data_IF_303926610024
#
_entry.id   IF_303926610024
#
_cell.length_a   1.000
_cell.length_b   1.000
_cell.length_c   1.000
_cell.angle_alpha   90.00
_cell.angle_beta   90.00
_cell.angle_gamma   90.00
#
_symmetry.space_group_name_H-M   'P 1'
#
loop_
_entity.id
_entity.type
_entity.pdbx_description
1 polymer ?
#
# COMPACT_ATOMS: atom_id res chain seq x y z
N UNK A 1 -3.61 3.90 10.93
CA UNK A 1 -2.89 4.42 10.37
C UNK A 1 -1.98 3.83 10.02
N UNK A 2 -0.40 4.54 9.02
CA UNK A 2 0.86 3.58 9.13
C UNK A 2 1.79 4.68 8.81
N UNK A 3 3.07 4.36 8.95
CA UNK A 3 3.95 4.68 8.33
C UNK A 3 4.17 5.52 7.10
N UNK A 4 5.12 6.54 6.82
CA UNK A 4 5.78 6.99 7.76
C UNK A 4 4.39 7.99 8.68
N UNK A 5 5.53 8.29 9.57
CA UNK A 5 4.00 9.32 10.84
C UNK A 5 4.66 10.49 10.68
N UNK A 6 5.98 11.11 9.92
CA UNK A 6 5.88 12.16 10.02
C UNK A 6 7.36 13.20 9.25
N UNK A 7 7.27 14.20 9.14
CA UNK A 7 7.61 14.99 8.00
C UNK A 7 8.99 16.34 9.31
N UNK A 8 10.16 16.54 8.47
CA UNK A 8 11.01 17.91 8.96
C UNK A 8 10.23 19.03 9.20
N UNK A 9 9.94 19.95 9.93
CA UNK A 9 9.45 21.02 9.70
C UNK A 9 10.15 21.76 8.65
N UNK A 10 11.51 22.13 8.46
CA UNK A 10 12.23 22.34 7.14
C UNK A 10 11.80 21.62 5.67
N UNK A 11 10.97 22.34 4.84
CA UNK A 11 10.99 21.70 3.55
C UNK A 11 9.70 20.70 3.37
N UNK A 12 9.43 20.26 4.89
CA UNK A 12 8.26 19.40 4.79
C UNK A 12 9.04 18.05 4.61
N UNK A 13 10.23 17.85 4.71
CA UNK A 13 10.48 16.51 4.23
C UNK A 13 10.16 15.48 4.83
N UNK A 14 9.21 14.84 4.29
CA UNK A 14 8.85 13.40 5.36
C UNK A 14 9.84 11.68 5.19
N UNK A 15 9.78 11.54 6.29
CA UNK A 15 10.70 9.79 5.70
C UNK A 15 10.64 9.14 5.09
N UNK A 16 10.86 8.12 4.81
CA UNK A 16 10.63 7.57 3.38
C UNK A 16 9.77 7.14 3.64
N UNK A 17 9.03 6.97 2.38
CA UNK A 17 7.62 6.20 2.27
C UNK A 17 7.88 4.66 1.87
N UNK A 18 7.02 4.08 2.12
CA UNK A 18 6.90 2.46 1.74
C UNK A 18 6.53 2.35 -0.20
N UNK A 19 7.45 1.32 -0.79
CA UNK A 19 7.16 1.40 -1.73
C UNK A 19 5.84 0.96 -2.35
N UNK A 20 4.96 1.06 -3.36
CA UNK A 20 3.63 1.11 -3.76
C UNK A 20 2.91 -0.45 -3.50
N UNK A 21 3.26 -1.20 -3.85
CA UNK A 21 3.26 -2.31 -3.47
C UNK A 21 3.04 -2.92 -1.82
N UNK A 22 3.72 -2.45 -0.94
CA UNK A 22 4.08 -2.35 0.64
C UNK A 22 2.49 -1.37 0.68
N UNK A 23 2.33 -0.02 0.13
CA UNK A 23 1.18 0.72 0.50
C UNK A 23 -0.04 0.29 0.11
N UNK A 24 -0.04 -0.61 -0.73
CA UNK A 24 -1.35 -1.63 -1.25
C UNK A 24 -1.73 -2.75 0.24
N UNK A 25 -0.50 -3.46 0.61
CA UNK A 25 -0.67 -4.26 1.52
C UNK A 25 -0.85 -3.23 2.82
N UNK A 26 -0.50 -2.03 3.21
CA UNK A 26 -1.02 -1.90 4.13
C UNK A 26 -2.44 -1.40 4.19
N UNK A 27 -3.02 -0.86 2.74
CA UNK A 27 -4.73 -0.40 2.68
C UNK A 27 -5.26 -1.70 2.31
N UNK A 28 -5.08 -2.84 2.09
CA UNK A 28 -5.34 -4.06 1.58
C UNK A 28 -5.66 -4.94 3.40
N UNK A 29 -4.80 -4.72 4.11
CA UNK A 29 -4.76 -5.65 5.51
C UNK A 29 -5.81 -4.17 6.65
N UNK A 30 -5.62 -2.75 6.51
CA UNK A 30 -6.61 -2.23 7.15
C UNK A 30 -8.24 -2.37 6.30
N UNK A 31 -8.32 -2.47 5.27
CA UNK A 31 -9.35 -2.76 4.78
C UNK A 31 -10.31 -3.95 5.65
N UNK A 32 -9.11 -4.74 5.96
CA UNK A 32 -9.52 -6.33 6.89
C UNK A 32 -10.23 -5.51 8.06
N UNK A 33 -9.07 -5.26 8.66
CA UNK A 33 -8.92 -4.25 9.89
C UNK A 33 -10.03 -4.32 10.22
N UNK A 34 -10.37 -2.84 9.43
CA UNK A 34 -11.68 -1.35 9.81
C UNK A 34 -12.62 -2.46 9.17
N UNK A 35 -12.94 -3.83 8.13
CA UNK A 35 -14.43 -4.90 8.41
C UNK A 35 -14.59 -4.84 9.66
N UNK A 36 -13.43 -5.52 10.30
CA UNK A 36 -13.55 -6.06 11.63
C UNK A 36 -14.38 -5.35 12.70
N UNK A 37 -13.71 -4.56 12.84
CA UNK A 37 -14.23 -3.00 13.44
C UNK A 37 -15.93 -2.49 13.47
N UNK A 38 -16.02 -2.75 12.28
CA UNK A 38 -17.24 -2.10 11.97
C UNK A 38 -18.55 -3.37 12.12
N UNK A 39 -18.04 -4.52 12.38
CA UNK A 39 -18.89 -5.69 12.69
C UNK A 39 -19.61 -5.65 14.02
N UNK A 40 -19.06 -4.68 14.98
CA UNK A 40 -19.70 -4.98 16.18
C UNK A 40 -20.68 -4.15 16.49
N UNK A 41 -20.72 -2.74 15.88
CA UNK A 41 -21.75 -1.51 15.41
C UNK A 41 -21.98 -1.09 14.63
N UNK A 42 -21.28 -1.04 13.59
CA UNK A 42 -21.90 -0.99 12.23
C UNK A 42 -20.44 0.46 12.35
N UNK A 43 -19.96 1.05 13.26
CA UNK A 43 -18.26 1.94 12.77
C UNK A 43 -17.96 1.80 11.63
N UNK A 44 -18.03 2.67 11.13
CA UNK A 44 -17.21 3.47 9.78
C UNK A 44 -16.17 3.94 10.43
N UNK A 45 -15.20 3.76 9.53
CA UNK A 45 -13.95 4.53 9.51
C UNK A 45 -13.77 5.43 8.21
N UNK A 46 -13.57 6.54 8.47
CA UNK A 46 -13.60 7.55 6.89
C UNK A 46 -12.52 7.01 6.27
N UNK A 47 -12.11 6.85 4.67
CA UNK A 47 -11.40 6.63 4.30
C UNK A 47 -10.08 8.04 4.05
N UNK A 48 -10.48 9.12 4.43
CA UNK A 48 -9.77 10.43 5.33
C UNK A 48 -8.99 10.18 6.44
N UNK A 49 -9.43 8.91 7.17
CA UNK A 49 -8.34 9.01 8.61
C UNK A 49 -8.08 7.62 8.19
N UNK A 50 -7.60 7.22 6.77
CA UNK A 50 -7.11 5.57 6.97
C UNK A 50 -6.13 6.25 5.82
N UNK A 51 -4.58 5.78 6.14
CA UNK A 51 -3.74 6.21 5.43
C UNK A 51 -2.32 6.26 6.01
N UNK A 52 -1.27 6.89 5.76
CA UNK A 52 0.13 6.90 6.23
C UNK A 52 -0.21 8.30 7.46
N UNK A 53 -0.15 8.30 8.23
CA UNK A 53 -0.27 9.85 9.23
C UNK A 53 0.07 10.71 9.01
N UNK A 54 0.89 11.71 8.29
CA UNK A 54 0.90 12.80 8.09
C UNK A 54 -0.27 12.93 6.50
N UNK A 55 -1.05 12.10 6.37
CA UNK A 55 -1.65 12.18 5.25
C UNK A 55 -3.16 12.40 5.51
N UNK A 56 -3.20 11.77 7.28
CA UNK A 56 -4.83 11.79 7.65
C UNK A 56 -4.87 11.64 8.93
N UNK A 57 -3.80 12.58 9.35
CA UNK A 57 -3.81 13.21 10.83
C UNK A 57 -3.20 14.60 11.06
N UNK A 58 -1.72 14.12 11.61
CA UNK A 58 -0.74 15.59 11.04
C UNK A 58 0.23 14.87 11.64
N UNK A 59 1.82 15.61 11.10
CA UNK A 59 2.59 15.23 11.40
C UNK A 59 3.25 14.80 13.04
N UNK A 60 3.74 13.94 13.35
CA UNK A 60 3.80 13.03 14.78
C UNK A 60 5.12 12.72 14.90
N UNK A 61 6.63 13.38 14.82
CA UNK A 61 8.01 12.64 15.31
C UNK A 61 7.99 12.12 16.62
N UNK A 62 8.54 10.83 16.60
CA UNK A 62 8.80 10.18 17.28
C UNK A 62 7.67 9.23 17.58
N UNK A 63 6.79 8.90 16.78
CA UNK A 63 5.39 7.78 16.85
C UNK A 63 6.10 6.31 16.29
N UNK A 64 5.48 5.58 17.50
CA UNK A 64 6.65 4.33 17.35
C UNK A 64 6.10 3.58 16.77
N UNK A 65 5.08 3.75 15.64
CA UNK A 65 5.02 2.95 14.12
C UNK A 65 6.12 2.94 13.22
N UNK A 66 6.18 4.12 13.45
CA UNK A 66 7.95 4.48 12.88
C UNK A 66 9.01 3.97 13.53
N UNK A 67 9.15 4.40 14.35
CA UNK A 67 10.37 3.10 14.86
C UNK A 67 10.12 1.59 14.75
N UNK A 68 8.91 0.87 14.74
CA UNK A 68 8.87 -0.22 14.65
C UNK A 68 8.78 -0.84 13.30
N UNK A 69 8.68 0.14 12.39
CA UNK A 69 9.15 -0.09 10.74
C UNK A 69 10.14 0.34 10.75
N UNK A 70 10.93 1.27 10.46
CA UNK A 70 12.09 1.40 10.16
C UNK A 70 13.21 1.08 10.86
N UNK A 71 12.95 0.97 11.93
CA UNK A 71 14.36 0.40 13.40
C UNK A 71 14.19 -1.29 13.51
N UNK A 72 13.17 -1.72 13.09
CA UNK A 72 12.67 -2.96 13.72
C UNK A 72 12.44 -3.92 12.64
N UNK A 73 11.99 -3.82 11.45
CA UNK A 73 11.54 -4.30 10.37
C UNK A 73 10.08 -5.01 10.95
N UNK A 74 9.51 -4.43 11.94
CA UNK A 74 8.10 -5.01 12.44
C UNK A 74 6.61 -3.75 11.90
N UNK A 75 5.32 -4.58 11.00
CA UNK A 75 4.87 -3.64 10.47
C UNK A 75 4.11 -3.60 11.72
N UNK A 76 3.47 -2.25 11.99
CA UNK A 76 2.70 -1.85 12.74
C UNK A 76 1.57 -0.34 12.21
N UNK A 77 0.38 -0.14 12.55
CA UNK A 77 -0.86 0.24 12.83
C UNK A 77 -0.78 1.64 13.94
N UNK A 78 -1.21 2.73 13.38
CA UNK A 78 -1.57 3.92 14.97
C UNK A 78 -2.78 3.43 14.35
N UNK A 79 -4.17 3.77 15.97
CA UNK A 79 -5.36 3.64 16.19
C UNK A 79 -5.92 4.89 17.20
N UNK A 80 -6.61 6.09 16.26
CA UNK A 80 -7.52 6.47 16.98
C UNK A 80 -8.63 6.19 17.48
N UNK A 81 -9.01 5.91 18.31
CA UNK A 81 -10.71 5.03 19.58
C UNK A 81 -11.91 6.36 19.01
N UNK A 82 -12.86 6.45 19.76
CA UNK A 82 -14.35 7.24 19.91
C UNK A 82 -14.21 7.95 17.93
N UNK A 83 -14.63 6.91 17.22
CA UNK A 83 -14.82 7.39 15.86
C UNK A 83 -16.87 7.43 16.17
N UNK A 84 -17.24 8.41 15.51
CA UNK A 84 -18.07 9.04 14.97
C UNK A 84 -19.41 7.95 14.97
N UNK A 85 -19.96 7.53 14.92
CA UNK A 85 -21.53 6.52 14.72
C UNK A 85 -22.46 7.14 14.28
N UNK A 86 -22.64 6.57 13.06
CA UNK A 86 -24.05 7.10 12.04
C UNK A 86 -25.63 6.48 12.94
N UNK A 87 -25.85 7.60 12.77
CA UNK A 87 -27.36 7.56 13.44
C UNK A 87 -28.39 7.20 11.64
N UNK A 88 -29.04 6.17 12.00
CA UNK A 88 -30.03 5.95 10.70
C UNK A 88 -31.14 6.63 10.42
N UNK A 89 -31.83 7.40 11.75
CA UNK A 89 -32.78 8.43 12.65
C UNK A 89 -32.38 9.43 11.70
N UNK A 90 -31.46 10.35 11.74
CA UNK A 90 -30.92 11.53 11.83
C UNK A 90 -30.32 11.30 10.25
N UNK A 91 -29.92 10.76 9.77
CA UNK A 91 -28.87 10.73 8.80
C UNK A 91 -27.66 11.38 8.93
N UNK A 92 -27.20 11.69 10.06
CA UNK A 92 -26.02 12.10 10.30
C UNK A 92 -24.86 10.89 11.24
N UNK A 93 -23.48 11.75 11.62
CA UNK A 93 -22.47 11.09 12.12
C UNK A 93 -22.73 11.74 13.23
N UNK A 94 -22.77 11.24 15.26
CA UNK A 94 -22.65 11.75 15.47
C UNK A 94 -20.89 11.31 16.51
N UNK A 95 -20.82 12.38 16.96
CA UNK A 95 -19.64 12.30 18.12
C UNK A 95 -19.68 11.50 19.30
N UNK A 96 -19.08 10.65 19.17
CA UNK A 96 -19.09 9.98 20.89
C UNK A 96 -18.27 10.80 22.29
N UNK A 97 -17.46 11.71 21.86
CA UNK A 97 -16.54 12.28 22.57
C UNK A 97 -15.32 11.97 23.05
N UNK A 98 -14.54 12.64 24.00
CA UNK A 98 -12.99 12.05 23.80
C UNK A 98 -13.25 11.47 24.97
N UNK A 99 -13.45 11.92 26.24
CA UNK A 99 -14.31 11.17 27.59
C UNK A 99 -15.41 11.03 27.44
N UNK A 100 -15.97 9.57 27.01
CA UNK A 100 -17.32 8.87 26.56
C UNK A 100 -17.44 8.81 28.23
N UNK A 101 -18.87 8.39 28.47
CA UNK A 101 -19.45 7.47 29.83
C UNK A 101 -18.90 6.16 29.67
N UNK A 102 -19.01 5.33 30.73
CA UNK A 102 -18.26 4.19 30.88
C UNK A 102 -18.96 2.94 29.58
N UNK A 103 -20.25 3.19 29.41
CA UNK A 103 -21.23 2.18 28.88
C UNK A 103 -20.84 2.79 27.07
N UNK A 104 -20.45 3.87 26.64
CA UNK A 104 -19.73 3.88 25.59
C UNK A 104 -18.51 3.77 25.02
N UNK A 105 -17.91 3.86 26.48
CA UNK A 105 -16.30 2.92 26.51
C UNK A 105 -16.13 1.67 25.96
N UNK A 106 -17.13 1.18 26.78
CA UNK A 106 -17.20 -0.44 26.18
C UNK A 106 -17.43 -1.06 25.16
N UNK A 107 -18.62 -0.19 24.29
CA UNK A 107 -18.72 -0.56 23.09
C UNK A 107 -17.25 -0.16 22.08
N UNK A 108 -16.93 1.15 22.61
CA UNK A 108 -15.77 1.28 21.63
C UNK A 108 -14.80 0.16 21.75
N UNK A 109 -14.47 -0.21 23.27
CA UNK A 109 -13.07 -1.29 23.74
C UNK A 109 -14.00 -2.70 22.81
N UNK A 110 -15.20 -2.55 23.05
CA UNK A 110 -15.70 -3.99 21.50
C UNK A 110 -15.00 -3.89 20.14
N UNK A 111 -15.19 -2.71 19.83
CA UNK A 111 -15.29 -2.41 18.47
C UNK A 111 -13.31 -2.84 18.19
N UNK A 112 -12.68 -2.17 18.93
CA UNK A 112 -11.77 -1.82 18.69
C UNK A 112 -10.91 -3.49 18.82
N UNK A 113 -11.44 -4.23 19.60
CA UNK A 113 -10.74 -5.56 20.07
C UNK A 113 -11.04 -6.62 18.84
N UNK A 114 -12.26 -6.21 18.01
CA UNK A 114 -12.48 -6.77 16.74
C UNK A 114 -11.19 -6.67 15.86
N UNK A 115 -10.97 -5.26 15.62
CA UNK A 115 -10.04 -4.98 14.46
C UNK A 115 -8.65 -5.59 15.32
N UNK A 116 -8.47 -5.85 16.92
CA UNK A 116 -7.14 -6.19 17.10
C UNK A 116 -6.67 -7.47 16.96
N UNK A 117 -8.05 -8.42 16.92
CA UNK A 117 -7.89 -9.65 16.33
C UNK A 117 -8.27 -10.09 14.86
N UNK A 118 -8.38 -9.12 14.09
CA UNK A 118 -7.61 -8.78 12.82
C UNK A 118 -6.53 -8.56 12.50
N UNK A 119 -5.80 -7.65 13.19
CA UNK A 119 -4.26 -7.69 13.29
C UNK A 119 -3.79 -8.22 13.26
N UNK A 120 -3.77 -9.82 14.24
CA UNK A 120 -3.36 -10.78 14.53
C UNK A 120 -3.71 -12.03 13.34
N UNK A 121 -4.44 -11.96 12.82
CA UNK A 121 -5.57 -12.37 11.14
C UNK A 121 -4.22 -11.99 10.22
N UNK A 122 -4.07 -11.13 10.37
CA UNK A 122 -2.79 -10.52 9.16
C UNK A 122 -1.65 -10.69 9.40
N UNK A 123 -1.06 -10.41 10.71
CA UNK A 123 0.49 -11.50 10.78
C UNK A 123 0.18 -12.53 10.97
N UNK A 124 -0.66 -13.54 11.18
CA UNK A 124 -0.55 -15.22 10.53
C UNK A 124 -0.80 -15.40 9.18
N UNK A 125 -1.41 -14.80 8.90
CA UNK A 125 -1.46 -14.20 6.91
C UNK A 125 -0.29 -13.90 6.25
N UNK A 126 0.66 -13.44 6.66
CA UNK A 126 1.47 -12.78 6.45
C UNK A 126 2.79 -13.86 6.70
N UNK A 127 2.85 -14.18 8.15
CA UNK A 127 3.74 -15.30 8.45
C UNK A 127 3.49 -16.41 7.82
N UNK A 128 2.28 -17.12 7.44
CA UNK A 128 2.23 -18.35 6.10
C UNK A 128 2.42 -18.24 4.65
N UNK A 129 2.77 -17.22 4.64
CA UNK A 129 2.46 -16.54 3.24
C UNK A 129 3.80 -17.02 2.77
N UNK A 130 3.34 -17.64 1.53
CA UNK A 130 4.85 -18.48 0.48
C UNK A 130 4.33 -18.75 -0.97
N UNK A 131 2.86 -17.92 -1.42
CA UNK A 131 2.21 -17.53 -2.60
C UNK A 131 3.15 -16.46 -3.05
N UNK A 132 3.87 -16.27 -4.51
CA UNK A 132 4.28 -15.80 -5.27
C UNK A 132 3.51 -14.53 -6.25
N UNK A 133 3.66 -13.17 -6.12
CA UNK A 133 3.03 -11.89 -6.81
C UNK A 133 3.59 -12.58 -8.03
N UNK A 134 1.71 -12.67 -8.98
CA UNK A 134 1.96 -12.52 -10.58
C UNK A 134 1.90 -11.20 -10.76
N UNK A 135 2.26 -10.61 -12.02
CA UNK A 135 2.36 -9.43 -12.54
C UNK A 135 1.94 -9.37 -14.32
N UNK A 136 1.46 -8.32 -14.43
CA UNK A 136 1.49 -8.20 -16.33
C UNK A 136 1.54 -7.03 -16.45
N UNK A 137 2.11 -7.14 -17.59
CA UNK A 137 2.00 -5.47 -18.49
C UNK A 137 1.09 -5.20 -18.98
N UNK A 138 0.63 -4.13 -18.94
CA UNK A 138 -0.62 -2.98 -19.26
C UNK A 138 -0.60 -1.92 -20.34
N UNK A 139 -0.69 -2.23 -21.50
CA UNK A 139 -0.53 -1.02 -22.09
C UNK A 139 -2.08 0.07 -22.30
N UNK A 140 -1.83 1.14 -21.61
CA UNK A 140 -2.86 2.09 -21.09
C UNK A 140 -3.17 3.11 -22.30
N UNK A 141 -2.42 3.28 -23.44
CA UNK A 141 -2.12 4.27 -24.57
C UNK A 141 -1.09 4.36 -25.23
N UNK A 142 -1.58 4.40 -26.64
CA UNK A 142 -0.34 4.36 -27.59
C UNK A 142 -0.31 6.11 -29.12
N UNK A 143 0.32 6.17 -29.11
CA UNK A 143 0.37 7.49 -29.84
C UNK A 143 1.02 6.86 -31.30
N UNK A 144 1.24 8.19 -32.21
CA UNK A 144 2.31 7.85 -33.37
C UNK A 144 3.52 7.58 -32.91
N UNK A 145 3.63 8.58 -32.20
CA UNK A 145 5.26 8.70 -31.43
C UNK A 145 5.87 7.46 -30.20
N UNK A 146 4.83 7.39 -29.44
CA UNK A 146 5.23 6.69 -28.09
C UNK A 146 3.67 6.08 -27.70
N UNK A 147 4.22 4.85 -26.69
CA UNK A 147 3.02 4.25 -26.04
C UNK A 147 3.62 4.07 -24.16
N UNK A 148 2.16 4.18 -23.79
CA UNK A 148 2.33 4.71 -22.21
C UNK A 148 1.69 3.24 -21.56
N UNK A 149 1.75 2.47 -21.01
CA UNK A 149 1.89 1.70 -20.12
C UNK A 149 2.21 1.88 -18.48
N UNK A 150 1.34 0.43 -17.98
CA UNK A 150 1.36 0.17 -16.93
C UNK A 150 1.91 -0.65 -16.13
N UNK A 151 1.74 -1.82 -14.82
CA UNK A 151 1.72 -2.77 -14.33
C UNK A 151 0.37 -3.25 -13.52
N UNK A 152 -0.03 -4.49 -13.74
CA UNK A 152 -1.11 -5.19 -12.47
C UNK A 152 -0.34 -6.08 -12.50
N UNK A 153 -0.83 -6.33 -11.15
CA UNK A 153 -0.71 -7.43 -9.69
C UNK A 153 -1.80 -7.66 -9.36
N UNK A 154 -1.42 -9.23 -8.67
CA UNK A 154 -2.67 -10.00 -8.50
C UNK A 154 -2.88 -9.75 -6.71
N UNK A 155 -1.57 -9.53 -6.53
CA UNK A 155 -1.71 -9.64 -5.24
C UNK A 155 -0.60 -8.17 -4.66
N UNK A 156 -0.72 -7.03 -3.30
CA UNK A 156 -0.19 -6.05 -3.26
C UNK A 156 1.31 -6.59 -3.10
N UNK A 157 2.29 -6.26 -4.32
CA UNK A 157 3.49 -6.27 -4.49
C UNK A 157 4.28 -5.39 -5.00
N UNK A 158 5.46 -4.75 -4.45
CA UNK A 158 6.46 -4.19 -5.68
C UNK A 158 6.87 -4.42 -6.97
N UNK A 159 6.81 -4.26 -8.21
CA UNK A 159 7.22 -4.27 -9.30
C UNK A 159 8.77 -3.52 -9.70
N UNK A 160 9.82 -3.97 -9.42
CA UNK A 160 11.05 -3.77 -9.76
C UNK A 160 11.34 -3.73 -11.56
N UNK A 161 11.56 -2.69 -12.56
CA UNK A 161 11.47 -2.90 -13.83
C UNK A 161 12.83 -2.16 -14.05
N UNK A 162 13.21 -2.48 -15.48
CA UNK A 162 14.00 -1.75 -16.44
C UNK A 162 13.94 -1.16 -18.22
N UNK A 163 14.31 -0.49 -18.54
CA UNK A 163 13.87 0.16 -19.99
C UNK A 163 14.81 -0.45 -20.88
N UNK A 164 16.03 -0.22 -20.32
CA UNK A 164 17.41 -0.52 -21.46
C UNK A 164 17.45 -1.92 -21.73
N UNK A 165 16.70 -2.89 -21.10
CA UNK A 165 17.22 -4.43 -21.56
C UNK A 165 18.30 -4.79 -20.71
N UNK A 166 18.40 -3.95 -19.64
CA UNK A 166 19.24 -4.40 -18.26
C UNK A 166 18.43 -5.94 -17.38
N UNK A 167 19.17 -6.38 -17.17
CA UNK A 167 18.87 -7.68 -15.87
C UNK A 167 17.84 -6.92 -14.63
N UNK A 168 16.49 -6.92 -14.19
CA UNK A 168 15.97 -5.99 -13.43
C UNK A 168 16.64 -6.61 -12.12
N UNK A 169 17.04 -5.80 -11.02
CA UNK A 169 17.51 -6.40 -9.69
C UNK A 169 16.65 -5.61 -8.41
N UNK A 170 16.74 -5.85 -7.58
CA UNK A 170 16.63 -4.69 -5.67
C UNK A 170 16.97 -3.50 -6.11
N UNK A 171 17.99 -3.17 -6.89
CA UNK A 171 18.53 -2.14 -7.03
C UNK A 171 17.57 -0.85 -8.14
N UNK A 172 16.85 -1.59 -9.06
CA UNK A 172 16.34 -1.49 -10.31
C UNK A 172 14.98 0.00 -9.73
N UNK A 173 14.44 0.49 -10.44
CA UNK A 173 13.39 1.76 -10.20
C UNK A 173 12.01 0.67 -10.24
N UNK A 174 11.68 0.89 -8.74
CA UNK A 174 10.51 0.44 -8.56
C UNK A 174 9.05 1.14 -9.17
N UNK A 175 7.99 0.55 -9.27
CA UNK A 175 6.75 1.48 -9.93
C UNK A 175 6.54 2.30 -8.76
N UNK A 176 5.91 3.44 -8.99
CA UNK A 176 5.71 4.06 -7.73
C UNK A 176 3.90 4.57 -8.23
N UNK A 177 3.00 5.11 -7.67
CA UNK A 177 2.34 5.48 -7.25
C UNK A 177 1.83 6.89 -8.13
N UNK A 178 0.71 7.03 -8.99
CA UNK A 178 0.82 8.12 -9.94
C UNK A 178 0.57 9.31 -9.39
N UNK A 179 -0.14 9.26 -8.14
CA UNK A 179 -0.42 10.56 -7.40
C UNK A 179 -0.68 10.06 -5.83
N UNK A 180 -1.26 10.92 -4.99
CA UNK A 180 -1.97 10.28 -3.55
C UNK A 180 -3.11 9.59 -3.86
N UNK A 181 -3.17 8.49 -3.80
CA UNK A 181 -4.46 7.49 -3.93
C UNK A 181 -4.98 7.78 -5.74
N UNK A 182 -3.81 7.66 -6.49
CA UNK A 182 -4.02 8.09 -7.73
C UNK A 182 -3.89 6.32 -8.67
N UNK A 183 -3.55 5.05 -7.89
CA UNK A 183 -3.31 3.94 -8.24
C UNK A 183 -1.73 3.90 -8.84
N UNK A 184 -1.74 3.30 -9.56
CA UNK A 184 -0.17 2.83 -10.49
C UNK A 184 0.25 3.33 -10.78
N UNK A 185 1.26 4.22 -11.24
CA UNK A 185 1.89 5.62 -12.28
C UNK A 185 2.04 4.33 -13.45
N UNK A 186 1.71 5.88 -14.52
CA UNK A 186 2.18 5.44 -16.03
C UNK A 186 3.50 5.71 -16.32
N UNK A 187 3.93 4.72 -17.09
CA UNK A 187 5.37 5.06 -17.87
C UNK A 187 5.19 5.33 -19.23
N UNK A 188 5.50 5.72 -20.08
CA UNK A 188 5.88 6.15 -21.11
C UNK A 188 7.04 5.75 -21.81
N UNK A 189 6.83 5.34 -23.45
CA UNK A 189 8.34 4.75 -23.76
C UNK A 189 8.31 5.56 -25.56
N UNK A 190 9.11 6.30 -25.75
CA UNK A 190 9.05 7.12 -27.16
C UNK A 190 9.51 6.64 -28.36
N UNK A 191 10.07 5.01 -27.87
CA UNK A 191 11.19 4.18 -29.00
C UNK A 191 10.92 2.64 -28.65
N UNK A 192 10.58 1.99 -29.35
CA UNK A 192 9.91 0.07 -29.22
C UNK A 192 10.89 -0.15 -28.18
N UNK A 193 10.70 -0.78 -27.66
CA UNK A 193 11.34 -0.45 -25.78
C UNK A 193 11.06 -2.41 -24.97
N UNK A 194 12.22 -2.72 -24.73
CA UNK A 194 11.96 -4.20 -23.89
C UNK A 194 11.79 -4.01 -22.56
N UNK A 195 10.50 -4.11 -22.45
CA UNK A 195 10.51 -3.75 -20.60
C UNK A 195 10.83 -5.21 -19.61
N UNK A 196 11.71 -5.24 -18.70
CA UNK A 196 12.11 -6.55 -18.02
C UNK A 196 11.78 -6.19 -16.50
N UNK A 197 10.96 -7.39 -16.11
CA UNK A 197 10.42 -6.99 -14.12
C UNK A 197 10.19 -8.15 -13.41
N UNK A 198 10.30 -7.73 -12.39
CA UNK A 198 9.00 -8.73 -11.81
C UNK A 198 8.88 -8.17 -10.49
N UNK A 199 7.85 -8.40 -9.88
CA UNK A 199 7.21 -8.27 -8.61
C UNK A 199 7.81 -9.00 -7.27
N UNK A 200 7.74 -8.35 -6.13
CA UNK A 200 8.06 -9.01 -4.80
C UNK A 200 6.89 -8.44 -3.95
N UNK A 201 6.27 -9.02 -3.13
CA UNK A 201 5.78 -8.85 -2.22
C UNK A 201 6.08 -8.23 -0.89
N UNK A 202 5.41 -8.40 0.91
CA UNK A 202 5.80 -7.88 1.58
C UNK A 202 7.09 -8.96 2.50
N UNK A 203 6.33 -10.37 2.14
CA UNK A 203 6.37 -11.43 2.79
C UNK A 203 8.38 -11.80 1.86
N UNK A 204 8.34 -10.92 1.34
CA UNK A 204 9.69 -11.27 0.68
C UNK A 204 10.04 -12.49 -1.04
N UNK A 205 8.50 -12.88 -1.12
CA UNK A 205 8.28 -13.91 -2.05
C UNK A 205 7.93 -12.87 -3.83
N UNK A 206 8.93 -13.93 -4.70
CA UNK A 206 9.79 -13.30 -5.89
C UNK A 206 8.77 -14.18 -7.01
N UNK A 207 7.89 -13.34 -7.68
CA UNK A 207 7.50 -13.52 -8.91
C UNK A 207 8.40 -14.54 -9.58
N UNK A 208 7.63 -16.01 -10.18
CA UNK A 208 8.59 -16.36 -11.08
C UNK A 208 9.19 -17.28 -10.69
N UNK A 209 9.48 -17.48 -9.04
CA UNK A 209 10.98 -17.38 -8.87
C UNK A 209 12.72 -17.44 -8.90
N UNK A 210 12.12 -15.78 -8.87
CA UNK A 210 13.08 -15.31 -9.89
C UNK A 210 14.75 -15.07 -8.82
N UNK A 211 15.52 -15.27 -9.04
CA UNK A 211 16.38 -14.50 -8.11
C UNK A 211 17.30 -13.45 -8.33
N UNK A 212 16.87 -12.22 -7.48
CA UNK A 212 17.23 -11.00 -8.13
C UNK A 212 19.05 -10.91 -7.81
N UNK A 213 19.15 -11.19 -6.75
CA UNK A 213 20.84 -11.36 -6.21
C UNK A 213 21.53 -12.47 -7.66
N UNK A 214 20.91 -13.05 -8.07
CA UNK A 214 21.73 -14.30 -8.94
C UNK A 214 21.57 -13.75 -10.60
N UNK A 215 22.12 -15.08 -10.82
CA UNK A 215 22.13 -15.19 -12.49
C UNK A 215 21.43 -15.44 -13.27
N UNK A 216 20.18 -16.20 -12.68
CA UNK A 216 19.00 -16.32 -13.06
C UNK A 216 18.25 -15.17 -14.76
N UNK A 217 17.16 -15.77 -15.36
CA UNK A 217 16.62 -14.82 -16.36
C UNK A 217 15.11 -15.24 -16.08
N UNK A 218 14.43 -15.38 -15.25
CA UNK A 218 13.27 -16.12 -15.04
C UNK A 218 12.29 -15.09 -14.47
N UNK A 219 12.41 -13.76 -14.96
CA UNK A 219 12.27 -12.50 -15.15
C UNK A 219 11.08 -12.31 -15.85
N UNK A 220 9.66 -10.81 -15.58
CA UNK A 220 8.83 -11.29 -16.54
C UNK A 220 9.92 -10.11 -17.91
N UNK A 221 9.62 -10.44 -18.98
CA UNK A 221 9.68 -9.42 -19.98
C UNK A 221 8.96 -9.40 -21.45
N UNK A 222 8.64 -8.06 -21.55
CA UNK A 222 7.63 -7.84 -22.97
C UNK A 222 8.05 -6.38 -23.67
N UNK A 223 7.75 -7.14 -25.37
CA UNK A 223 8.54 -5.33 -25.99
C UNK A 223 6.99 -4.83 -26.34
N UNK A 224 7.22 -3.57 -25.66
CA UNK A 224 6.05 -2.49 -26.05
C UNK A 224 7.21 -1.51 -27.20
N UNK A 225 5.73 -2.14 -28.30
CA UNK A 225 6.09 -1.33 -29.54
C UNK A 225 5.60 0.15 -29.60
N UNK A 226 6.56 0.97 -30.21
CA UNK A 226 6.03 2.14 -31.06
C UNK A 226 6.37 2.53 -32.33
N UNK A 227 4.64 1.93 -32.81
CA UNK A 227 4.48 2.00 -34.11
C UNK A 227 4.51 3.69 -34.77
N UNK A 228 5.87 3.96 -35.41
CA UNK A 228 6.11 4.83 -36.01
C UNK A 228 4.75 5.06 -36.99
N UNK A 229 4.49 6.29 -37.55
CA UNK A 229 3.90 6.50 -38.45
C UNK A 229 4.69 6.51 -39.59
N UNK A 230 4.49 5.22 -40.85
CA UNK A 230 4.71 4.57 -41.97
C UNK A 230 4.63 5.82 -42.83
#
# INVERSE_FOLDING_TARGET
MWPPGAYKTAGRELLPRVGFGTENFFRSASDHILSAVQSWRGTGIWPGRTGPVPDVLYSAAGNSADEHWFNRGIIGWDFEVGADVYDPATKRFQAVGFQPEFAEGHQEAMEFASGQIAILEVAKAFADDRERPGSDLKVTGRTGTSTTFTFEVDEPANVYYTLDGSRPTLSSPKLAAAGMREGAQRITVEKTTEVRWFAVDIAGNVEKNYKPEGNGNNYRKEKVEVRGTR
#
